data_IF_372153049361
#
_entry.id   IF_372153049361
#
_cell.length_a   1.000
_cell.length_b   1.000
_cell.length_c   1.000
_cell.angle_alpha   90.00
_cell.angle_beta   90.00
_cell.angle_gamma   90.00
#
_symmetry.space_group_name_H-M   'P 1'
#
loop_
_entity.id
_entity.type
_entity.pdbx_description
1 polymer ?
#
# COMPACT_ATOMS: atom_id res chain seq x y z
N UNK A 1 15.95 -1.88 1.31
CA UNK A 1 14.43 -1.79 0.33
C UNK A 1 13.62 -2.79 0.08
N UNK A 2 12.65 -2.50 0.38
CA UNK A 2 11.76 -3.49 0.12
C UNK A 2 10.85 -3.36 -1.24
N UNK A 3 10.63 -3.89 -2.38
CA UNK A 3 9.79 -3.35 -3.45
C UNK A 3 8.47 -4.72 -3.12
N UNK A 4 7.37 -4.53 -2.95
CA UNK A 4 5.82 -5.45 -3.05
C UNK A 4 5.44 -5.28 -4.23
N UNK A 5 5.51 -5.89 -5.53
CA UNK A 5 4.78 -6.22 -6.68
C UNK A 5 3.05 -6.49 -6.30
N UNK A 6 2.50 -7.48 -5.53
CA UNK A 6 1.34 -7.52 -5.41
C UNK A 6 0.72 -7.57 -3.87
N UNK A 7 -0.67 -7.67 -3.96
CA UNK A 7 -0.58 -8.31 -1.95
C UNK A 7 -1.65 -9.23 -1.97
N UNK A 8 -0.92 -10.68 -2.04
CA UNK A 8 -0.75 -11.85 -2.02
C UNK A 8 -1.39 -12.61 -0.57
N UNK A 9 -1.45 -13.61 -0.68
CA UNK A 9 -1.68 -14.30 0.41
C UNK A 9 -0.30 -14.77 1.25
N UNK A 10 0.47 -14.60 0.79
CA UNK A 10 2.11 -14.64 1.17
C UNK A 10 2.73 -13.83 1.55
N UNK A 11 1.86 -12.28 1.07
CA UNK A 11 3.05 -11.23 0.76
C UNK A 11 3.32 -10.30 2.14
N UNK A 12 2.30 -10.90 3.19
CA UNK A 12 2.60 -10.17 4.44
C UNK A 12 3.95 -11.07 4.85
N UNK A 13 3.89 -12.39 5.12
CA UNK A 13 5.05 -13.51 5.44
C UNK A 13 6.07 -12.93 5.04
N UNK A 14 6.37 -12.84 3.92
CA UNK A 14 7.55 -12.30 2.86
C UNK A 14 8.11 -11.65 3.28
N UNK A 15 7.12 -9.98 3.66
CA UNK A 15 7.50 -9.39 4.01
C UNK A 15 8.13 -8.80 5.63
N UNK A 16 7.72 -9.66 6.87
CA UNK A 16 8.04 -9.93 7.88
C UNK A 16 9.32 -10.85 7.87
N UNK A 17 9.36 -11.87 7.17
CA UNK A 17 10.41 -12.62 6.69
C UNK A 17 11.82 -11.11 6.29
N UNK A 18 11.99 -10.58 5.02
CA UNK A 18 12.67 -9.79 4.49
C UNK A 18 12.83 -8.79 5.49
N UNK A 19 11.79 -7.70 6.23
CA UNK A 19 12.14 -7.14 7.68
C UNK A 19 12.93 -7.63 8.22
N UNK A 20 13.04 -8.57 8.71
CA UNK A 20 13.85 -9.33 9.85
C UNK A 20 14.95 -9.61 9.25
N UNK A 21 15.01 -9.92 8.10
CA UNK A 21 16.51 -10.65 7.65
C UNK A 21 17.42 -8.76 7.48
N UNK A 22 16.65 -7.85 6.96
CA UNK A 22 17.42 -6.61 6.80
C UNK A 22 17.81 -5.78 8.35
N UNK A 23 16.84 -6.01 9.72
CA UNK A 23 17.21 -6.32 11.00
C UNK A 23 18.15 -6.72 11.26
N UNK A 24 18.85 -8.19 10.78
CA UNK A 24 19.95 -8.82 11.19
C UNK A 24 21.12 -8.37 10.74
N UNK A 25 20.94 -7.62 9.44
CA UNK A 25 22.07 -6.81 8.93
C UNK A 25 22.33 -5.53 9.06
N UNK A 26 21.43 -5.09 10.18
CA UNK A 26 21.37 -3.71 11.04
C UNK A 26 20.78 -2.64 10.36
N UNK A 27 19.74 -2.76 9.51
CA UNK A 27 18.87 -1.90 9.34
C UNK A 27 19.08 -0.58 10.01
N UNK A 28 18.49 0.84 9.06
CA UNK A 28 18.67 1.90 10.28
C UNK A 28 17.61 3.01 9.46
N UNK A 29 17.16 2.56 8.20
CA UNK A 29 15.74 3.18 7.61
C UNK A 29 15.02 1.64 6.83
N UNK A 30 13.60 2.32 6.56
CA UNK A 30 13.04 1.30 5.12
C UNK A 30 12.26 1.87 4.12
N UNK A 31 12.79 1.46 3.58
CA UNK A 31 11.88 2.25 2.17
C UNK A 31 11.09 0.78 2.11
N UNK A 32 9.20 1.07 0.99
CA UNK A 32 8.40 0.24 0.80
C UNK A 32 8.54 0.55 -0.62
N UNK A 33 8.74 -0.32 -1.64
CA UNK A 33 7.81 0.10 -2.85
C UNK A 33 6.96 -0.22 -3.33
N UNK A 34 5.69 0.92 -3.65
CA UNK A 34 4.64 0.14 -4.04
C UNK A 34 4.67 0.49 -5.66
N UNK A 35 5.12 1.45 -6.20
CA UNK A 35 4.71 1.69 -7.48
C UNK A 35 4.91 0.24 -8.73
N UNK A 36 3.65 0.73 -9.29
CA UNK A 36 2.75 -0.37 -10.44
C UNK A 36 2.75 -1.53 -9.61
N UNK A 37 2.33 -0.77 -8.32
CA UNK A 37 1.63 -2.72 -7.57
C UNK A 37 0.26 -2.20 -8.05
N UNK A 38 -0.65 -2.59 -8.24
CA UNK A 38 -2.13 -3.00 -8.76
C UNK A 38 -3.23 -2.59 -7.35
N UNK A 39 -2.63 -3.13 -6.49
CA UNK A 39 -3.03 -3.64 -5.22
C UNK A 39 -3.02 -5.30 -5.03
N UNK A 40 -4.53 -5.94 -4.11
CA UNK A 40 -4.58 -7.17 -4.49
C UNK A 40 -5.18 -7.43 -2.94
N UNK A 41 -4.86 -8.29 -1.91
CA UNK A 41 -5.66 -9.17 -1.00
C UNK A 41 -5.50 -7.70 0.30
N UNK A 42 -6.87 -6.90 0.51
CA UNK A 42 -7.32 -6.03 1.66
C UNK A 42 -6.40 -6.83 3.55
N UNK A 43 -6.66 -8.16 3.27
CA UNK A 43 -6.35 -8.82 4.33
C UNK A 43 -4.59 -8.80 4.17
N UNK A 44 -3.97 -9.26 3.33
CA UNK A 44 -2.49 -8.65 3.24
C UNK A 44 -2.02 -7.65 3.39
N UNK A 45 -2.48 -6.75 3.28
CA UNK A 45 -2.03 -4.90 3.60
C UNK A 45 -2.45 -4.52 4.67
N UNK A 46 -2.96 -5.41 5.62
CA UNK A 46 -3.48 -4.78 6.70
C UNK A 46 -2.72 -5.83 8.00
N UNK A 47 -1.89 -6.92 7.49
CA UNK A 47 -0.73 -7.42 8.82
C UNK A 47 0.33 -6.67 8.11
N UNK A 48 0.43 -6.43 7.01
CA UNK A 48 1.70 -5.69 6.63
C UNK A 48 1.86 -4.67 7.80
N UNK A 49 0.62 -3.75 7.48
CA UNK A 49 0.14 -2.14 8.60
C UNK A 49 0.33 -2.24 10.32
N UNK A 50 0.20 -3.83 10.34
CA UNK A 50 0.24 -3.87 11.70
C UNK A 50 1.53 -4.05 12.35
N UNK A 51 2.29 -5.01 11.52
CA UNK A 51 4.10 -4.84 11.58
C UNK A 51 4.38 -3.64 11.36
N UNK A 52 3.84 -2.31 10.79
CA UNK A 52 4.40 -1.24 10.65
C UNK A 52 4.07 0.03 11.47
N UNK A 53 2.78 0.11 11.97
CA UNK A 53 1.90 1.23 12.77
C UNK A 53 1.32 0.90 13.72
N UNK A 54 1.41 1.94 14.67
CA UNK A 54 0.95 1.80 16.19
C UNK A 54 -0.48 1.28 16.32
N UNK A 55 -0.95 0.88 17.49
CA UNK A 55 -2.52 0.33 17.66
C UNK A 55 -3.52 1.76 16.85
N UNK A 56 -4.18 1.39 15.81
CA UNK A 56 -5.41 1.52 15.77
C UNK A 56 -6.17 1.86 14.30
N UNK A 57 -7.04 1.85 14.08
CA UNK A 57 -7.72 1.86 12.22
C UNK A 57 -6.66 2.08 11.41
N UNK A 58 -6.47 1.12 10.64
CA UNK A 58 -5.52 1.40 9.33
C UNK A 58 -5.92 1.46 7.69
N UNK A 59 -7.65 1.18 7.97
CA UNK A 59 -8.61 1.32 7.07
C UNK A 59 -9.91 0.84 7.28
N UNK A 60 -11.04 1.70 6.77
CA UNK A 60 -12.00 1.08 7.03
C UNK A 60 -12.95 1.36 6.00
N UNK A 61 -14.17 0.06 5.73
CA UNK A 61 -14.84 0.42 4.57
C UNK A 61 -16.24 0.68 4.81
N UNK A 62 -17.44 1.12 3.83
CA UNK A 62 -18.69 1.79 4.01
C UNK A 62 -19.15 1.19 3.25
N UNK A 63 -20.36 0.40 3.24
CA UNK A 63 -21.40 0.39 2.55
C UNK A 63 -22.83 0.58 2.12
N UNK A 64 -23.63 0.64 1.09
CA UNK A 64 -24.12 1.22 0.51
C UNK A 64 -25.42 1.60 1.55
N UNK A 65 -25.45 1.26 3.14
CA UNK A 65 -26.41 1.44 3.90
C UNK A 65 -25.84 1.91 4.61
N UNK A 66 -23.97 1.95 5.09
CA UNK A 66 -23.86 2.85 5.84
C UNK A 66 -23.20 2.30 6.73
N UNK A 67 -23.09 0.83 6.70
CA UNK A 67 -22.54 -0.46 7.56
C UNK A 67 -21.07 -0.19 7.45
N UNK A 68 -20.31 0.51 9.01
CA UNK A 68 -18.53 0.45 8.65
C UNK A 68 -18.45 -0.70 9.40
N UNK A 69 -17.26 -1.20 8.84
CA UNK A 69 -16.19 -2.19 9.14
C UNK A 69 -14.90 -1.79 8.85
N UNK A 70 -14.15 -1.53 10.30
CA UNK A 70 -12.96 -1.64 10.66
C UNK A 70 -11.99 -2.79 10.25
N UNK A 71 -10.51 -2.55 9.88
CA UNK A 71 -9.82 -2.88 10.16
C UNK A 71 -8.77 -2.53 10.52
N UNK A 72 -7.66 -2.93 11.83
CA UNK A 72 -6.71 -1.84 13.20
C UNK A 72 -5.99 -2.64 12.59
N UNK A 73 -4.84 -2.33 13.31
CA UNK A 73 -3.29 -2.49 13.85
C UNK A 73 -3.76 -2.64 15.53
N UNK A 74 -3.09 -3.94 16.15
CA UNK A 74 -2.87 -3.79 17.70
C UNK A 74 -1.54 -3.21 18.10
N UNK A 75 -0.64 -3.06 17.37
CA UNK A 75 0.39 -1.99 17.32
C UNK A 75 1.38 -2.58 18.59
N UNK A 76 1.28 -3.97 18.64
CA UNK A 76 2.46 -5.13 19.15
C UNK A 76 3.84 -4.98 18.97
N UNK A 77 4.07 -5.01 17.37
CA UNK A 77 5.10 -5.26 16.93
C UNK A 77 5.23 -3.74 15.41
N UNK A 78 4.67 -2.95 15.85
CA UNK A 78 5.71 -1.39 15.16
C UNK A 78 6.51 -1.55 15.15
N UNK A 79 7.39 -1.12 14.19
CA UNK A 79 8.69 -1.02 13.18
C UNK A 79 8.87 0.91 13.96
N UNK A 80 9.87 0.49 14.31
CA UNK A 80 10.23 2.18 14.84
C UNK A 80 11.52 2.65 14.42
N UNK A 81 11.66 2.66 12.67
CA UNK A 81 12.74 3.20 11.67
C UNK A 81 11.97 4.13 11.02
N UNK A 82 12.87 4.99 10.43
CA UNK A 82 12.65 6.43 9.38
C UNK A 82 11.93 5.29 8.28
N UNK A 83 11.01 6.07 7.84
CA UNK A 83 9.98 5.05 7.12
C UNK A 83 9.66 5.92 5.39
N UNK A 84 10.26 5.66 4.36
CA UNK A 84 9.97 6.19 3.48
C UNK A 84 8.61 5.50 2.15
N UNK A 85 7.59 5.78 1.52
CA UNK A 85 6.85 4.94 0.80
C UNK A 85 7.11 5.23 -0.61
N UNK A 86 7.64 4.37 -1.63
CA UNK A 86 7.35 5.14 -2.96
C UNK A 86 5.96 4.61 -4.33
N UNK A 87 5.34 5.35 -4.15
CA UNK A 87 4.00 5.41 -5.06
C UNK A 87 4.09 6.00 -6.56
N UNK A 88 3.26 5.76 -7.42
CA UNK A 88 3.22 6.41 -8.49
C UNK A 88 1.55 6.05 -9.12
N UNK A 89 1.50 6.35 -10.42
CA UNK A 89 0.33 6.50 -11.02
C UNK A 89 -0.63 5.08 -10.96
N UNK A 90 -0.01 3.99 -11.02
CA UNK A 90 -0.35 2.46 -10.90
C UNK A 90 -0.20 2.28 -9.85
N UNK A 91 0.29 2.87 -8.33
CA UNK A 91 -0.13 2.70 -7.00
C UNK A 91 -1.47 2.33 -6.58
N UNK A 92 -2.36 1.10 -7.10
CA UNK A 92 -4.09 1.44 -6.46
C UNK A 92 -4.24 0.12 -5.78
N UNK A 93 -5.59 0.30 -5.25
CA UNK A 93 -6.06 -0.38 -3.99
C UNK A 93 -5.47 -0.69 -2.87
N UNK A 94 -4.95 -1.88 -2.54
CA UNK A 94 -4.12 -2.27 -1.29
C UNK A 94 -3.08 -1.83 -1.00
N UNK A 95 -2.43 -0.96 -2.42
CA UNK A 95 -1.23 0.18 -2.25
C UNK A 95 -1.28 1.39 -1.74
N UNK A 96 -2.92 1.76 -1.77
CA UNK A 96 -3.12 2.85 -1.68
C UNK A 96 -3.93 3.11 -0.12
N UNK A 97 -4.25 1.96 0.54
CA UNK A 97 -4.32 1.60 1.56
C UNK A 97 -3.16 1.55 2.59
N UNK A 98 -1.82 1.07 2.18
CA UNK A 98 -0.91 1.30 2.90
C UNK A 98 -0.50 3.25 2.89
N UNK A 99 -0.59 3.54 1.50
CA UNK A 99 -0.06 4.71 1.10
C UNK A 99 -0.79 5.97 2.22
N UNK A 100 -2.23 5.69 2.48
CA UNK A 100 -2.78 6.53 2.74
C UNK A 100 -3.13 6.03 4.55
N UNK A 101 -2.83 5.02 4.74
CA UNK A 101 -2.68 4.92 6.17
C UNK A 101 -0.97 5.66 6.78
N UNK A 102 0.03 5.19 6.10
CA UNK A 102 1.46 5.85 6.54
C UNK A 102 0.87 7.18 6.67
N UNK A 103 0.56 7.84 5.56
CA UNK A 103 -0.05 9.62 5.28
C UNK A 103 -0.31 9.75 6.71
N UNK A 104 -1.79 9.37 7.10
CA UNK A 104 -2.51 9.80 8.15
C UNK A 104 -1.95 9.65 9.73
N UNK A 105 -1.13 8.77 10.12
CA UNK A 105 -0.30 8.89 10.90
C UNK A 105 0.52 9.12 11.09
N UNK A 106 1.14 9.80 9.67
CA UNK A 106 2.32 10.27 9.62
C UNK A 106 3.67 10.06 10.49
N UNK A 107 3.59 8.60 9.24
CA UNK A 107 4.42 7.33 10.14
C UNK A 107 5.66 7.50 9.05
N UNK A 108 5.70 7.91 8.53
CA UNK A 108 6.41 7.73 7.04
C UNK A 108 6.19 8.79 5.75
N UNK A 109 7.20 9.41 4.99
CA UNK A 109 7.27 9.92 3.88
C UNK A 109 6.86 9.35 2.78
N UNK A 110 6.00 9.53 1.76
CA UNK A 110 5.49 9.29 0.58
C UNK A 110 6.19 10.15 -0.64
N UNK A 111 7.00 9.40 -1.29
CA UNK A 111 7.50 10.18 -2.73
C UNK A 111 7.32 9.17 -3.34
N UNK A 112 6.83 10.16 -4.87
CA UNK A 112 6.66 10.04 -6.33
C UNK A 112 5.72 10.49 -6.34
N UNK A 113 4.30 10.25 -7.59
CA UNK A 113 3.51 10.73 -7.61
C UNK A 113 2.14 10.73 -7.32
N UNK A 114 1.11 11.34 -7.52
CA UNK A 114 -0.55 10.63 -6.96
C UNK A 114 -0.88 9.53 -7.51
N UNK A 115 -1.39 8.55 -6.50
CA UNK A 115 -1.79 6.81 -6.60
C UNK A 115 -2.75 6.95 -7.85
N UNK A 116 -3.60 6.04 -7.87
CA UNK A 116 -3.95 5.46 -9.16
C UNK A 116 -5.61 6.23 -8.48
N UNK A 117 -6.04 6.14 -7.38
CA UNK A 117 -7.72 6.43 -6.88
C UNK A 117 -8.88 5.53 -6.94
N UNK A 118 -8.08 3.92 -6.27
CA UNK A 118 -9.16 2.86 -6.50
C UNK A 118 -9.57 3.01 -4.67
N UNK A 119 -10.75 3.74 -4.68
CA UNK A 119 -11.15 3.54 -3.48
C UNK A 119 -12.25 2.59 -2.92
N UNK A 120 -12.39 1.94 -3.74
CA UNK A 120 -13.72 0.60 -3.98
C UNK A 120 -13.47 -0.21 -3.86
N UNK A 121 -14.44 -1.35 -3.04
CA UNK A 121 -14.55 -3.08 -2.66
C UNK A 121 -15.19 -3.75 -3.21
N UNK A 122 -14.87 -4.67 -4.29
CA UNK A 122 -15.26 -5.30 -5.23
C UNK A 122 -15.28 -6.74 -4.74
N UNK A 123 -16.34 -7.38 -4.68
CA UNK A 123 -16.64 -8.80 -4.55
C UNK A 123 -17.42 -9.53 -5.25
N UNK A 124 -16.80 -11.20 -5.78
CA UNK A 124 -17.69 -12.11 -6.86
C UNK A 124 -18.49 -12.58 -6.18
N UNK A 125 -19.34 -13.04 -6.64
CA UNK A 125 -20.33 -13.24 -6.70
C UNK A 125 -20.99 -14.83 -7.31
N UNK A 126 -20.43 -15.68 -7.48
CA UNK A 126 -20.79 -17.02 -8.23
C UNK A 126 -21.99 -17.07 -8.53
N UNK A 127 -22.34 -17.83 -9.62
CA UNK A 127 -23.74 -17.74 -10.09
C UNK A 127 -23.75 -19.67 -10.87
N UNK A 128 -24.98 -20.14 -10.56
CA UNK A 128 -24.98 -21.61 -10.68
C UNK A 128 -24.86 -22.44 -11.61
N UNK A 129 -24.71 -20.85 -12.88
CA UNK A 129 -24.16 -21.85 -14.16
C UNK A 129 -22.63 -21.89 -14.17
N UNK A 130 -21.87 -21.26 -13.35
CA UNK A 130 -20.44 -21.29 -13.28
C UNK A 130 -19.85 -20.37 -13.62
N UNK A 131 -20.82 -19.16 -14.38
CA UNK A 131 -20.19 -17.56 -14.53
C UNK A 131 -20.08 -17.35 -12.95
N UNK A 132 -19.42 -16.03 -13.02
CA UNK A 132 -19.79 -15.31 -11.92
C UNK A 132 -19.55 -13.83 -12.29
N UNK A 133 -20.56 -12.50 -11.48
CA UNK A 133 -20.72 -11.28 -11.29
C UNK A 133 -19.81 -10.55 -10.17
N UNK A 134 -18.65 -9.76 -10.87
CA UNK A 134 -17.93 -8.89 -9.64
C UNK A 134 -19.08 -7.75 -9.90
N UNK A 135 -19.29 -7.50 -8.72
CA UNK A 135 -20.03 -5.60 -7.71
C UNK A 135 -19.31 -5.49 -7.00
N UNK A 136 -18.96 -3.98 -7.03
CA UNK A 136 -18.97 -2.69 -6.33
C UNK A 136 -19.91 -3.18 -4.78
N UNK A 137 -19.30 -3.88 -3.85
CA UNK A 137 -20.35 -3.83 -2.64
C UNK A 137 -20.03 -2.82 -1.53
N UNK A 138 -19.30 -1.80 -1.80
CA UNK A 138 -18.36 -1.26 -0.41
C UNK A 138 -17.41 0.00 -0.94
N UNK A 139 -17.24 0.85 -0.30
CA UNK A 139 -16.00 1.99 -0.55
C UNK A 139 -15.03 1.39 0.40
N UNK A 140 -13.76 1.92 0.76
CA UNK A 140 -12.93 2.09 1.51
C UNK A 140 -12.55 3.77 1.45
N UNK A 141 -11.85 3.86 2.91
CA UNK A 141 -11.46 5.11 3.52
C UNK A 141 -10.10 4.84 4.35
N UNK A 142 -9.19 6.52 4.14
CA UNK A 142 -8.41 6.26 5.00
C UNK A 142 -8.56 6.22 6.50
N UNK A 143 -7.40 5.65 7.53
CA UNK A 143 -8.32 5.76 8.95
C UNK A 143 -8.00 7.59 9.35
N UNK A 144 -7.99 8.63 8.86
CA UNK A 144 -8.55 9.91 9.13
C UNK A 144 -10.35 10.17 8.35
N UNK A 145 -10.49 9.24 7.52
CA UNK A 145 -12.13 9.29 6.53
C UNK A 145 -11.92 9.59 5.15
N UNK A 146 -10.89 9.64 4.71
CA UNK A 146 -10.65 10.16 3.18
C UNK A 146 -11.20 9.37 2.64
N UNK A 147 -11.61 9.86 1.36
CA UNK A 147 -12.14 8.99 0.39
C UNK A 147 -11.36 8.91 -0.70
N UNK A 148 -10.90 8.03 -1.45
CA UNK A 148 -9.47 8.25 -2.46
C UNK A 148 -10.10 7.91 -3.50
N UNK A 149 -11.39 7.30 -4.16
CA UNK A 149 -11.47 7.15 -5.08
C UNK A 149 -11.88 7.92 -6.13
N UNK A 150 -11.17 8.04 -7.30
CA UNK A 150 -11.24 9.32 -8.52
C UNK A 150 -10.28 10.26 -8.13
N UNK A 151 -9.66 10.40 -6.87
CA UNK A 151 -8.48 11.10 -6.54
C UNK A 151 -7.23 10.79 -6.27
N UNK A 152 -7.18 9.67 -5.56
CA UNK A 152 -5.58 9.29 -5.64
C UNK A 152 -5.08 9.52 -3.98
N UNK A 153 -3.96 9.53 -3.72
CA UNK A 153 -2.82 9.71 -2.49
C UNK A 153 -2.12 10.61 -3.47
N UNK A 154 -1.93 11.73 -2.51
CA UNK A 154 -0.30 12.57 -3.14
C UNK A 154 0.57 12.61 -2.51
N UNK A 155 1.47 12.20 -2.47
CA UNK A 155 2.80 12.15 -2.32
C UNK A 155 3.25 13.71 -1.28
N UNK A 156 4.09 13.38 -0.29
CA UNK A 156 4.70 14.32 0.67
C UNK A 156 5.56 15.10 -0.21
N UNK A 157 6.69 14.28 -1.48
CA UNK A 157 7.58 14.77 -2.43
C UNK A 157 7.28 14.32 -3.38
N UNK A 158 6.68 14.71 -4.11
CA UNK A 158 6.92 14.80 -5.47
C UNK A 158 7.75 14.72 -6.44
N UNK A 159 8.02 13.54 -7.02
CA UNK A 159 9.38 13.34 -7.74
C UNK A 159 8.42 12.01 -8.77
N UNK A 160 8.59 12.90 -10.10
CA UNK A 160 8.42 11.79 -11.60
C UNK A 160 9.39 10.92 -11.75
N UNK A 161 9.47 9.39 -12.06
CA UNK A 161 10.45 8.83 -12.45
C UNK A 161 10.53 9.27 -14.37
N UNK A 162 12.11 9.82 -13.99
CA UNK A 162 12.33 9.94 -15.38
C UNK A 162 13.10 8.46 -15.84
N UNK A 163 12.47 8.14 -17.09
CA UNK A 163 13.04 7.00 -18.44
C UNK A 163 15.14 7.64 -18.70
N UNK A 164 15.87 7.35 -17.65
CA UNK A 164 17.09 7.46 -19.30
C UNK A 164 17.15 6.90 -19.95
N UNK A 165 17.53 7.23 -21.10
CA UNK A 165 17.49 6.64 -22.40
C UNK A 165 18.98 5.48 -22.28
N UNK A 166 18.63 4.43 -22.43
CA UNK A 166 19.70 3.42 -22.24
C UNK A 166 20.62 3.42 -23.20
N UNK A 167 20.45 3.89 -24.05
CA UNK A 167 21.74 4.48 -25.13
C UNK A 167 22.41 5.61 -25.06
N UNK A 168 22.01 6.55 -23.90
CA UNK A 168 22.57 7.84 -23.36
C UNK A 168 23.38 7.64 -22.16
N UNK A 169 23.59 6.78 -21.50
CA UNK A 169 24.10 6.37 -19.92
C UNK A 169 24.81 4.94 -19.91
N UNK A 170 25.76 5.05 -19.71
CA UNK A 170 26.23 3.75 -19.70
C UNK A 170 26.19 3.07 -18.09
N UNK A 171 26.40 1.79 -18.19
CA UNK A 171 25.24 1.21 -17.43
C UNK A 171 26.56 0.93 -15.28
N UNK A 172 27.59 1.65 -15.41
CA UNK A 172 28.38 2.68 -14.62
C UNK A 172 27.52 3.52 -13.47
N UNK A 173 27.32 4.58 -14.56
CA UNK A 173 26.28 5.69 -14.78
C UNK A 173 25.03 5.84 -14.14
N UNK A 174 24.28 4.64 -14.14
CA UNK A 174 22.37 4.14 -14.03
C UNK A 174 22.79 3.73 -12.13
N UNK A 175 23.87 3.43 -11.85
CA UNK A 175 23.81 2.96 -10.49
C UNK A 175 25.07 3.52 -9.38
N UNK A 176 25.57 4.42 -9.39
CA UNK A 176 26.22 5.44 -8.83
C UNK A 176 25.54 6.89 -8.34
#
# INVERSE_FOLDING_TARGET
YVHIDSFETETAAQFEEAVKDLEDQGMKALIIDVRYNPGGMVTAVVQILDDILPEGTVVYTEDKNGNRQDYTSGGDTYLDYPLAVLINGESASASEILAGAVKDYQYGTLIGTTTFGKGIVQTIFPLENGDAVKLTTAKYFTPKGNYIHGVGIEPDIELEYEYLDKEAVSYDEAYD
#
